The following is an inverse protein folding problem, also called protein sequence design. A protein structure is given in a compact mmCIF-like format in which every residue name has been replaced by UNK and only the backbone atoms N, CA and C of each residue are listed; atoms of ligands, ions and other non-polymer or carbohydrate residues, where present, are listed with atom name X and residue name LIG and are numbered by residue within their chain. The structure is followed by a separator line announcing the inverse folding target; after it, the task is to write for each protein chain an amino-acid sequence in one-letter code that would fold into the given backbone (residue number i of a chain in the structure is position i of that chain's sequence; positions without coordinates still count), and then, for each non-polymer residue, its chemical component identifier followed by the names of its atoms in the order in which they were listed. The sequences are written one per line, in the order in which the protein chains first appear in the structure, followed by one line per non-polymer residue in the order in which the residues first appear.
data_IF_419788806066
#
_entry.id   IF_419788806066
#
_cell.length_a   1.000
_cell.length_b   1.000
_cell.length_c   1.000
_cell.angle_alpha   90.00
_cell.angle_beta   90.00
_cell.angle_gamma   90.00
#
_symmetry.space_group_name_H-M   'P 1'
#
loop_
_entity.id
_entity.type
_entity.pdbx_description
1 polymer ?
#
# COMPACT_ATOMS: atom_id res chain seq x y z
N UNK A 1 30.47 22.00 31.29
CA UNK A 1 29.45 21.31 31.34
C UNK A 1 29.51 19.90 30.09
N UNK A 2 30.10 18.97 30.26
CA UNK A 2 30.03 18.26 29.56
C UNK A 2 28.59 17.48 28.94
N UNK A 3 28.04 17.53 27.15
CA UNK A 3 26.66 17.64 27.39
C UNK A 3 26.98 15.86 26.79
N UNK A 4 26.31 14.84 27.50
CA UNK A 4 27.07 13.67 26.98
C UNK A 4 25.79 13.40 25.50
N UNK A 5 26.74 13.65 24.17
CA UNK A 5 26.10 13.22 22.90
C UNK A 5 25.96 11.71 22.95
N UNK A 6 24.67 11.23 23.58
CA UNK A 6 24.86 9.72 23.52
C UNK A 6 24.13 9.83 21.84
N UNK A 7 25.34 8.72 21.43
CA UNK A 7 25.31 8.23 20.01
C UNK A 7 23.95 7.65 20.11
N UNK A 8 23.40 8.24 18.85
CA UNK A 8 21.98 7.32 17.94
C UNK A 8 22.52 6.63 17.09
N UNK A 9 22.99 5.01 17.80
CA UNK A 9 23.11 4.16 16.91
C UNK A 9 21.75 3.44 16.26
N UNK A 10 21.46 3.52 15.22
CA UNK A 10 20.44 2.72 14.59
C UNK A 10 20.54 1.40 15.06
N UNK A 11 19.20 1.05 15.43
CA UNK A 11 18.85 -0.29 15.84
C UNK A 11 19.31 -1.69 14.75
N UNK A 12 20.21 -2.40 15.17
CA UNK A 12 20.78 -3.55 14.05
C UNK A 12 19.68 -4.37 13.30
N UNK A 13 18.63 -4.27 14.12
CA UNK A 13 17.19 -4.87 13.22
C UNK A 13 16.31 -4.07 13.95
N UNK A 14 15.85 -3.79 12.83
CA UNK A 14 14.20 -3.06 13.04
C UNK A 14 13.08 -3.76 13.15
N UNK A 15 12.99 -4.34 14.24
CA UNK A 15 11.62 -5.27 14.64
C UNK A 15 10.71 -4.43 14.97
N UNK A 16 9.25 -5.08 14.68
CA UNK A 16 7.63 -4.10 15.00
C UNK A 16 7.01 -5.55 15.19
N UNK A 17 6.91 -5.25 17.00
CA UNK A 17 5.93 -6.39 17.38
C UNK A 17 4.23 -5.53 17.76
N UNK A 18 3.04 -5.67 17.45
CA UNK A 18 2.16 -5.81 17.80
C UNK A 18 2.17 -5.60 19.26
N UNK A 19 1.31 -4.95 20.19
CA UNK A 19 1.58 -4.79 21.73
C UNK A 19 -0.07 -5.40 22.22
N UNK A 20 -0.78 -5.52 21.09
CA UNK A 20 -2.21 -5.56 21.24
C UNK A 20 -2.93 -6.48 20.25
N UNK A 21 -4.12 -7.16 20.36
CA UNK A 21 -4.75 -7.70 19.46
C UNK A 21 -4.97 -6.47 18.64
N UNK A 22 -5.33 -6.97 17.02
CA UNK A 22 -5.78 -6.39 16.29
C UNK A 22 -7.54 -5.56 16.39
N UNK A 23 -8.29 -6.58 17.10
CA UNK A 23 -9.24 -5.74 17.57
C UNK A 23 -9.28 -5.11 18.50
N UNK A 24 -8.51 -5.07 19.55
CA UNK A 24 -7.89 -4.17 20.87
C UNK A 24 -7.74 -2.68 19.65
N UNK A 25 -6.82 -2.79 19.05
CA UNK A 25 -6.27 -1.41 18.41
C UNK A 25 -7.66 -0.87 17.52
N UNK A 26 -8.29 -1.59 16.78
CA UNK A 26 -9.26 -1.33 16.02
C UNK A 26 -10.47 -0.60 16.81
N UNK A 27 -11.02 -1.21 18.17
CA UNK A 27 -11.65 -0.62 19.11
C UNK A 27 -10.95 0.88 19.68
N UNK A 28 -9.91 0.94 19.95
CA UNK A 28 -9.42 1.99 20.46
C UNK A 28 -9.33 3.23 19.56
N UNK A 29 -9.13 3.36 18.16
CA UNK A 29 -8.86 3.67 17.02
C UNK A 29 -10.42 4.37 16.83
N UNK A 30 -11.30 3.46 16.86
CA UNK A 30 -12.37 4.03 17.28
C UNK A 30 -13.02 5.67 17.99
N UNK A 31 -12.61 4.83 19.25
CA UNK A 31 -12.64 6.08 20.43
C UNK A 31 -11.97 6.83 20.46
N UNK A 32 -10.73 6.90 19.91
CA UNK A 32 -9.99 7.97 19.97
C UNK A 32 -10.49 9.24 18.85
N UNK A 33 -11.25 8.69 18.13
CA UNK A 33 -11.62 9.39 16.38
C UNK A 33 -12.98 10.55 17.06
N UNK A 34 -13.51 9.68 18.10
CA UNK A 34 -14.72 10.13 18.46
C UNK A 34 -14.20 11.46 19.39
N UNK A 35 -13.27 11.07 20.34
CA UNK A 35 -12.91 11.93 21.77
C UNK A 35 -12.10 12.81 21.15
N UNK A 36 -11.37 13.15 19.58
CA UNK A 36 -10.55 13.92 19.02
C UNK A 36 -11.36 14.72 18.47
N UNK A 37 -13.13 14.67 17.93
CA UNK A 37 -14.38 14.94 17.45
C UNK A 37 -14.33 14.97 16.22
N UNK A 38 -13.41 14.10 15.35
CA UNK A 38 -13.32 13.61 14.32
C UNK A 38 -14.33 13.82 13.42
N UNK A 39 -14.74 15.00 12.55
CA UNK A 39 -16.04 14.93 11.35
C UNK A 39 -16.42 13.19 10.88
N UNK A 40 -17.09 12.93 10.71
CA UNK A 40 -18.11 11.39 10.37
C UNK A 40 -17.47 10.78 11.01
N UNK A 41 -17.09 10.84 12.11
CA UNK A 41 -15.93 9.73 13.45
C UNK A 41 -17.53 8.51 13.89
N UNK A 42 -17.48 7.39 13.66
CA UNK A 42 -18.51 6.32 13.59
C UNK A 42 -18.21 5.81 15.48
N UNK A 43 -19.11 5.57 16.17
CA UNK A 43 -18.88 5.29 17.32
C UNK A 43 -18.69 3.85 17.81
N UNK A 44 -17.83 3.12 18.30
CA UNK A 44 -17.52 2.15 18.69
C UNK A 44 -19.00 1.41 18.94
N UNK A 45 -19.28 0.48 18.18
CA UNK A 45 -20.54 -0.02 18.62
C UNK A 45 -20.23 -1.66 19.57
N UNK A 46 -20.70 -2.37 19.85
CA UNK A 46 -20.45 -3.43 20.33
C UNK A 46 -20.55 -4.48 19.45
N UNK A 47 -19.84 -5.16 18.80
CA UNK A 47 -19.53 -5.94 17.82
C UNK A 47 -19.25 -6.87 18.80
N UNK A 48 -20.81 -8.81 18.17
CA UNK A 48 -20.21 -9.64 18.78
C UNK A 48 -19.33 -10.27 18.40
N UNK A 49 -18.18 -10.87 19.44
CA UNK A 49 -16.96 -11.65 18.92
C UNK A 49 -17.32 -12.99 18.13
N UNK A 50 -17.29 -12.93 16.61
CA UNK A 50 -17.99 -14.15 16.28
C UNK A 50 -16.87 -14.55 15.35
N UNK A 51 -15.80 -15.62 15.35
CA UNK A 51 -15.16 -16.34 14.71
C UNK A 51 -15.90 -17.17 13.07
N UNK A 52 -16.51 -16.12 11.87
CA UNK A 52 -16.78 -16.51 10.70
C UNK A 52 -16.52 -15.27 9.88
N UNK A 53 -16.14 -15.84 8.74
CA UNK A 53 -15.30 -14.89 7.78
C UNK A 53 -17.01 -15.06 6.77
N UNK A 54 -16.42 -14.28 5.91
CA UNK A 54 -16.26 -13.10 5.58
C UNK A 54 -16.58 -11.68 5.18
N UNK A 55 -15.36 -10.56 4.89
CA UNK A 55 -16.18 -9.14 4.59
C UNK A 55 -16.64 -9.48 3.01
N UNK A 56 -17.40 -8.55 2.47
CA UNK A 56 -17.17 -7.13 2.30
C UNK A 56 -18.56 -7.16 1.77
N UNK A 57 -18.91 -5.64 2.49
CA UNK A 57 -19.88 -4.64 2.26
C UNK A 57 -20.13 -3.68 3.00
N UNK A 58 -19.64 -2.36 3.20
CA UNK A 58 -20.41 -0.97 3.20
C UNK A 58 -19.97 -0.30 2.26
N UNK A 59 -20.41 -0.58 1.01
CA UNK A 59 -20.51 0.72 -0.48
C UNK A 59 -21.48 1.35 0.14
N UNK A 60 -20.74 2.65 0.44
CA UNK A 60 -21.67 4.01 -0.41
C UNK A 60 -22.73 3.73 -0.84
N UNK A 61 -23.96 4.79 0.00
CA UNK A 61 -25.32 4.98 -0.66
C UNK A 61 -24.82 5.74 -1.75
N UNK A 62 -25.21 5.81 -2.30
CA UNK A 62 -26.11 6.86 -3.58
C UNK A 62 -26.64 5.94 -4.69
N UNK A 63 -28.36 6.08 -4.73
CA UNK A 63 -28.70 5.49 -5.79
C UNK A 63 -29.25 6.01 -6.92
N UNK A 64 -28.86 5.84 -8.13
CA UNK A 64 -29.56 6.47 -9.43
C UNK A 64 -29.41 5.48 -10.02
N UNK A 65 -31.00 4.76 -10.43
CA UNK A 65 -31.36 3.85 -11.59
C UNK A 65 -31.10 4.53 -12.75
N UNK A 66 -30.52 3.27 -14.03
CA UNK A 66 -30.13 3.90 -15.07
C UNK A 66 -30.42 1.86 -15.52
N UNK A 67 -31.86 1.68 -16.21
CA UNK A 67 -31.94 0.78 -17.28
C UNK A 67 -31.03 -0.31 -17.64
N UNK A 68 -31.48 -1.43 -17.72
CA UNK A 68 -31.17 -2.34 -18.14
C UNK A 68 -30.68 -2.39 -19.79
N UNK A 69 -29.64 -2.47 -20.37
CA UNK A 69 -29.76 -3.34 -21.86
C UNK A 69 -28.52 -4.23 -21.94
N UNK A 70 -28.50 -5.24 -22.59
CA UNK A 70 -27.73 -6.05 -22.91
C UNK A 70 -26.26 -5.75 -23.72
N UNK A 71 -24.98 -6.15 -23.76
CA UNK A 71 -24.44 -6.50 -24.98
C UNK A 71 -23.25 -7.33 -23.85
N UNK A 72 -23.03 -8.68 -24.08
CA UNK A 72 -21.80 -9.23 -23.77
C UNK A 72 -20.57 -9.16 -24.66
N UNK A 73 -19.69 -8.71 -24.23
CA UNK A 73 -18.62 -9.17 -24.68
C UNK A 73 -17.27 -9.21 -23.39
N UNK A 74 -16.43 -9.74 -23.03
CA UNK A 74 -15.18 -9.93 -22.93
C UNK A 74 -15.43 -9.73 -20.81
N UNK A 75 -14.79 -11.20 -20.64
CA UNK A 75 -14.35 -11.11 -19.24
C UNK A 75 -12.92 -10.56 -19.37
N UNK A 76 -12.45 -9.46 -19.59
CA UNK A 76 -10.90 -8.85 -19.54
C UNK A 76 -10.50 -9.41 -17.91
N UNK A 77 -10.15 -10.30 -17.99
CA UNK A 77 -9.40 -10.72 -16.50
C UNK A 77 -8.29 -9.55 -16.28
N UNK A 78 -8.71 -8.75 -15.63
CA UNK A 78 -7.15 -8.00 -15.19
C UNK A 78 -6.45 -8.49 -14.34
N UNK A 79 -6.10 -9.17 -14.85
CA UNK A 79 -4.76 -10.41 -13.88
C UNK A 79 -3.73 -8.89 -13.97
N UNK A 80 -3.68 -8.56 -12.62
CA UNK A 80 -2.56 -7.50 -12.14
C UNK A 80 -1.39 -8.59 -12.50
N UNK A 81 -0.39 -8.44 -13.63
CA UNK A 81 0.54 -8.54 -14.50
C UNK A 81 1.80 -7.72 -13.46
N UNK A 82 1.68 -8.64 -12.25
CA UNK A 82 2.80 -7.78 -11.44
C UNK A 82 4.16 -7.72 -12.23
N UNK A 83 4.52 -6.25 -12.32
CA UNK A 83 5.33 -5.97 -13.45
C UNK A 83 6.79 -6.52 -12.80
N UNK A 84 7.79 -7.53 -13.37
CA UNK A 84 8.65 -8.41 -13.12
C UNK A 84 9.67 -7.08 -13.22
N UNK A 85 10.02 -7.35 -11.70
CA UNK A 85 10.88 -5.68 -11.68
C UNK A 85 12.44 -6.34 -12.30
N UNK A 86 12.99 -7.29 -12.93
CA UNK A 86 14.31 -7.55 -13.48
C UNK A 86 13.96 -7.71 -15.45
N UNK A 87 12.41 -7.57 -15.50
CA UNK A 87 12.26 -7.34 -16.87
C UNK A 87 12.11 -5.82 -17.40
N UNK A 88 11.74 -5.02 -16.44
CA UNK A 88 11.78 -3.49 -16.22
C UNK A 88 13.00 -3.01 -16.43
N UNK A 89 14.24 -3.95 -15.42
CA UNK A 89 15.15 -3.23 -15.14
C UNK A 89 16.01 -3.63 -16.92
N UNK A 90 16.20 -5.16 -17.41
CA UNK A 90 16.65 -5.66 -18.62
C UNK A 90 15.72 -4.38 -19.87
N UNK A 91 15.25 -3.55 -19.87
CA UNK A 91 13.91 -2.71 -20.97
C UNK A 91 14.47 -1.65 -20.67
N UNK A 92 14.80 -1.01 -19.74
CA UNK A 92 15.33 0.55 -19.26
C UNK A 92 17.23 0.60 -19.29
N UNK A 93 17.82 -0.24 -19.06
CA UNK A 93 19.17 -0.34 -18.89
C UNK A 93 19.98 -0.92 -20.00
N UNK A 94 20.92 -1.07 -19.71
CA UNK A 94 22.16 -1.60 -20.80
C UNK A 94 23.65 -1.78 -19.68
N UNK A 95 24.21 -3.46 -19.75
CA UNK A 95 25.27 -3.65 -19.00
C UNK A 95 26.38 -3.40 -19.91
N UNK A 96 27.27 -2.38 -19.55
CA UNK A 96 28.68 -1.47 -20.32
C UNK A 96 29.97 -2.59 -19.57
N UNK A 97 30.63 -2.25 -20.21
CA UNK A 97 32.20 -3.40 -20.11
C UNK A 97 32.17 -3.28 -18.81
N UNK A 98 32.26 -2.04 -18.00
CA UNK A 98 32.42 -2.24 -16.36
C UNK A 98 31.69 -3.18 -15.42
N UNK A 99 30.11 -3.85 -16.40
CA UNK A 99 29.30 -4.53 -15.40
C UNK A 99 28.20 -2.97 -14.54
N UNK A 100 28.71 -2.04 -14.88
CA UNK A 100 27.45 -1.02 -14.83
C UNK A 100 26.16 -0.93 -15.58
N UNK A 101 25.11 -0.30 -14.85
CA UNK A 101 23.86 -0.17 -15.69
C UNK A 101 24.08 1.13 -16.18
N UNK A 102 23.64 1.41 -17.87
CA UNK A 102 23.30 2.60 -18.70
C UNK A 102 22.15 2.82 -18.97
N UNK A 103 21.56 3.74 -18.58
CA UNK A 103 20.00 3.98 -19.09
C UNK A 103 19.97 3.95 -21.09
N UNK A 104 18.87 3.04 -21.36
CA UNK A 104 19.51 3.27 -23.01
C UNK A 104 19.79 4.48 -23.55
N UNK A 105 18.30 5.07 -23.39
CA UNK A 105 18.51 6.69 -23.72
C UNK A 105 19.52 7.44 -23.68
N UNK A 106 20.35 7.41 -22.98
CA UNK A 106 21.94 8.02 -22.55
C UNK A 106 22.75 6.95 -23.50
N UNK A 107 23.14 6.17 -24.59
CA UNK A 107 23.80 5.63 -25.26
C UNK A 107 24.09 6.26 -26.43
N UNK A 108 22.67 6.36 -27.08
CA UNK A 108 22.09 7.27 -28.37
C UNK A 108 22.39 8.41 -28.44
N UNK A 109 23.21 9.15 -27.01
CA UNK A 109 23.35 10.56 -27.33
C UNK A 109 25.03 10.56 -27.17
N UNK A 110 25.42 9.36 -26.81
CA UNK A 110 27.30 9.54 -26.55
C UNK A 110 27.52 8.64 -27.82
N UNK A 111 27.27 8.44 -28.79
CA UNK A 111 27.48 7.34 -29.81
C UNK A 111 27.90 8.68 -30.93
N UNK A 112 27.35 10.22 -30.81
CA UNK A 112 27.83 11.14 -32.13
C UNK A 112 28.49 12.15 -31.84
N UNK A 113 29.76 11.87 -30.82
CA UNK A 113 30.58 12.95 -30.80
C UNK A 113 31.82 12.74 -30.97
#
# INVERSE_FOLDING_TARGET
MKGNAGAIVPPPQQKMERKQSLEQEHRLALETAVTLNIPHAVPPTEQPSDDTNPAPSENQDEAASHSKQDEATSHGSSKSSRTNWDELVEKLFTRNASGGLVLKKDISINDQR
#
